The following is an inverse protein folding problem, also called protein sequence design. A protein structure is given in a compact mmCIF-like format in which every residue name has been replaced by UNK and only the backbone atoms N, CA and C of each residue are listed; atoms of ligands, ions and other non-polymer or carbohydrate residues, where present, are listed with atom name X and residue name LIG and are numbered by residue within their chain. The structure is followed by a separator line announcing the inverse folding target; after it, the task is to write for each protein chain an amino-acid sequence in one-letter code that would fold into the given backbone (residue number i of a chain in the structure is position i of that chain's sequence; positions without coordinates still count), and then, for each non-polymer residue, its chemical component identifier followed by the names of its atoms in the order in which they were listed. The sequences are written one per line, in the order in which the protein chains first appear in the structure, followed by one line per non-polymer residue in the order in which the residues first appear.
data_IF_797462424174
#
_entry.id   IF_797462424174
#
_cell.length_a   1.000
_cell.length_b   1.000
_cell.length_c   1.000
_cell.angle_alpha   90.00
_cell.angle_beta   90.00
_cell.angle_gamma   90.00
#
_symmetry.space_group_name_H-M   'P 1'
#
loop_
_entity.id
_entity.type
_entity.pdbx_description
1 polymer ?
#
# COMPACT_ATOMS: atom_id res chain seq x y z
N UNK A 1 -10.80 16.29 27.21
CA UNK A 1 -10.29 14.99 26.12
C UNK A 1 -11.12 15.47 24.72
N UNK A 2 -10.69 16.91 24.26
CA UNK A 2 -10.95 17.21 22.67
C UNK A 2 -11.34 16.19 22.01
N UNK A 3 -12.81 16.36 21.45
CA UNK A 3 -13.12 15.50 20.21
C UNK A 3 -12.62 16.27 19.20
N UNK A 4 -11.94 17.30 18.86
CA UNK A 4 -11.64 17.82 18.05
C UNK A 4 -10.96 17.38 17.28
N UNK A 5 -11.11 16.75 15.74
CA UNK A 5 -9.61 15.98 14.95
C UNK A 5 -10.08 14.85 14.72
N UNK A 6 -11.18 14.15 15.53
CA UNK A 6 -11.80 12.33 14.23
C UNK A 6 -12.90 13.07 12.93
N UNK A 7 -12.10 12.52 12.07
CA UNK A 7 -13.58 12.46 11.10
C UNK A 7 -13.96 10.57 11.69
N UNK A 8 -13.31 9.94 11.39
CA UNK A 8 -14.19 8.07 11.20
C UNK A 8 -14.47 7.92 12.81
N UNK A 9 -15.74 7.82 13.15
CA UNK A 9 -16.03 7.13 14.85
C UNK A 9 -16.66 6.05 14.13
N UNK A 10 -17.03 5.79 13.65
CA UNK A 10 -17.67 4.21 13.45
C UNK A 10 -17.61 3.99 11.44
N UNK A 11 -17.42 2.25 12.55
CA UNK A 11 -17.50 1.52 10.40
C UNK A 11 -18.29 0.17 11.28
N UNK A 12 -18.73 -0.74 10.05
CA UNK A 12 -18.78 -1.82 10.26
C UNK A 12 -18.55 -2.49 9.69
N UNK A 13 -17.78 -3.69 9.79
CA UNK A 13 -17.13 -4.82 9.16
C UNK A 13 -18.19 -5.86 8.69
N UNK A 14 -18.11 -6.35 7.54
CA UNK A 14 -18.33 -7.56 6.68
C UNK A 14 -17.59 -8.39 5.98
N UNK A 15 -17.19 -9.54 6.52
CA UNK A 15 -16.67 -10.71 6.13
C UNK A 15 -17.20 -11.14 4.92
N UNK A 16 -16.30 -11.02 3.60
CA UNK A 16 -16.28 -11.73 2.21
C UNK A 16 -15.87 -13.18 1.89
N UNK A 17 -16.31 -14.17 2.09
CA UNK A 17 -15.56 -15.29 1.38
C UNK A 17 -15.38 -15.27 -0.14
N UNK A 18 -14.70 -15.71 -0.32
CA UNK A 18 -14.16 -15.77 -2.04
C UNK A 18 -15.15 -17.10 -2.31
N UNK A 19 -16.11 -17.21 -2.75
CA UNK A 19 -16.76 -18.33 -3.53
C UNK A 19 -15.57 -18.87 -4.64
N UNK A 20 -15.09 -18.33 -5.71
CA UNK A 20 -14.37 -18.64 -6.20
C UNK A 20 -12.83 -19.60 -6.31
N UNK A 21 -12.31 -19.69 -4.95
CA UNK A 21 -11.68 -20.75 -4.11
C UNK A 21 -11.49 -21.44 -3.03
N UNK A 22 -12.72 -22.37 -3.23
CA UNK A 22 -12.72 -23.39 -1.52
C UNK A 22 -11.97 -23.76 -0.87
N UNK A 23 -10.23 -23.48 -1.38
CA UNK A 23 -9.69 -24.11 -0.56
C UNK A 23 -8.80 -22.98 -0.03
N UNK A 24 -8.90 -21.63 -0.60
CA UNK A 24 -8.58 -20.22 -0.10
C UNK A 24 -8.94 -20.28 1.39
N UNK A 25 -7.91 -20.37 2.68
CA UNK A 25 -8.46 -19.83 4.07
C UNK A 25 -8.03 -18.79 4.22
N UNK A 26 -8.07 -17.59 3.61
CA UNK A 26 -8.15 -15.92 3.13
C UNK A 26 -9.72 -15.63 2.79
N UNK A 27 -10.08 -14.59 3.36
CA UNK A 27 -11.20 -14.03 3.38
C UNK A 27 -10.51 -12.21 2.74
N UNK A 28 -11.78 -11.93 2.54
CA UNK A 28 -11.86 -10.25 2.32
C UNK A 28 -12.85 -9.47 2.80
N UNK A 29 -12.65 -8.27 3.23
CA UNK A 29 -13.48 -7.56 4.51
C UNK A 29 -13.95 -6.14 3.25
N UNK A 30 -15.63 -6.06 3.55
CA UNK A 30 -16.19 -5.00 3.06
C UNK A 30 -16.26 -4.02 4.64
N UNK A 31 -16.09 -2.88 4.61
CA UNK A 31 -16.13 -2.16 5.75
C UNK A 31 -16.84 -0.79 5.21
N UNK A 32 -18.25 -0.48 5.68
CA UNK A 32 -19.22 0.47 5.52
C UNK A 32 -18.86 1.63 6.52
N UNK A 33 -18.74 2.90 6.32
CA UNK A 33 -18.25 3.93 7.19
C UNK A 33 -19.20 4.76 7.34
N UNK A 34 -19.12 5.31 8.65
CA UNK A 34 -20.26 5.83 8.89
C UNK A 34 -20.10 7.51 8.99
N UNK A 35 -19.15 7.49 8.58
CA UNK A 35 -18.00 9.23 7.70
C UNK A 35 -18.08 8.81 6.76
N UNK A 36 -18.08 10.22 5.71
CA UNK A 36 -17.30 10.05 4.49
C UNK A 36 -16.39 11.07 4.81
N UNK A 37 -15.14 10.41 4.13
CA UNK A 37 -13.94 10.22 4.15
C UNK A 37 -13.27 11.20 3.10
N UNK A 38 -13.72 11.32 2.01
CA UNK A 38 -13.47 12.29 0.38
C UNK A 38 -11.89 12.78 0.72
N UNK A 39 -12.21 13.79 1.61
CA UNK A 39 -11.32 15.01 1.81
C UNK A 39 -9.86 14.45 2.40
N UNK A 40 -9.76 13.28 2.88
CA UNK A 40 -8.52 12.67 4.04
C UNK A 40 -7.69 11.76 2.13
N UNK A 41 -8.90 11.32 1.24
CA UNK A 41 -8.44 10.64 0.16
C UNK A 41 -6.85 11.38 -0.64
N UNK A 42 -6.47 12.33 -1.24
CA UNK A 42 -5.82 12.54 -1.48
C UNK A 42 -4.20 12.80 -0.42
N UNK A 43 -4.62 13.29 0.80
CA UNK A 43 -3.37 13.19 2.01
C UNK A 43 -2.98 11.74 2.47
N UNK A 44 -3.83 10.77 2.07
CA UNK A 44 -3.63 9.47 1.98
C UNK A 44 -2.55 8.49 1.06
N UNK A 45 -3.19 9.39 -0.04
CA UNK A 45 -2.09 8.71 -1.32
C UNK A 45 -0.99 9.26 -1.00
N UNK A 46 -0.57 10.54 -0.89
CA UNK A 46 0.92 10.98 -0.43
C UNK A 46 1.31 10.00 0.41
N UNK A 47 0.72 9.79 2.27
CA UNK A 47 1.59 9.00 2.96
C UNK A 47 1.11 7.92 2.99
N UNK A 48 0.53 7.07 2.23
CA UNK A 48 0.56 5.40 2.33
C UNK A 48 1.27 5.55 0.82
N UNK A 49 1.81 6.19 -0.28
CA UNK A 49 1.90 5.94 -1.29
C UNK A 49 1.60 4.97 -2.22
N UNK A 50 0.27 5.77 -2.32
CA UNK A 50 -1.28 4.91 -3.22
C UNK A 50 -0.54 4.04 -4.35
N UNK A 51 -0.87 3.09 -4.53
CA UNK A 51 -0.60 2.01 -5.70
C UNK A 51 -1.62 2.68 -7.22
N UNK A 52 -2.82 3.19 -6.73
CA UNK A 52 -3.23 3.89 -7.57
C UNK A 52 -4.64 4.52 -6.72
N UNK A 53 -4.74 5.60 -7.74
CA UNK A 53 -5.68 7.14 -7.19
C UNK A 53 -6.46 7.71 -8.55
N UNK A 54 -7.27 7.91 -8.21
CA UNK A 54 -8.36 8.46 -8.61
C UNK A 54 -9.08 9.61 -8.16
N UNK A 55 -8.34 11.09 -8.56
CA UNK A 55 -9.59 11.94 -7.37
C UNK A 55 -11.23 12.12 -8.59
N UNK A 56 -11.58 11.98 -9.58
CA UNK A 56 -12.33 11.87 -9.81
C UNK A 56 -13.36 10.91 -9.30
N UNK A 57 -13.18 9.67 -9.08
CA UNK A 57 -13.78 8.12 -8.80
C UNK A 57 -13.60 8.45 -7.20
N UNK A 58 -12.59 9.19 -6.93
CA UNK A 58 -12.67 9.24 -4.94
C UNK A 58 -12.61 7.63 -4.60
N UNK A 59 -11.30 7.10 -5.49
CA UNK A 59 -10.87 6.11 -4.87
C UNK A 59 -9.12 6.07 -5.04
N UNK A 60 -8.94 5.17 -3.54
CA UNK A 60 -7.63 5.28 -3.71
C UNK A 60 -7.06 3.71 -3.36
N UNK A 61 -6.39 3.25 -3.58
CA UNK A 61 -5.95 1.80 -3.52
C UNK A 61 -4.22 1.78 -3.09
N UNK A 62 -4.50 1.12 -1.94
CA UNK A 62 -2.45 0.63 -1.20
C UNK A 62 -2.04 -0.42 -1.40
N UNK A 63 -1.29 -0.86 -1.07
CA UNK A 63 -0.24 -2.12 -0.89
C UNK A 63 -0.28 -1.87 0.75
N UNK A 64 -0.45 -2.62 1.35
CA UNK A 64 0.00 -2.30 3.01
C UNK A 64 -0.07 -3.92 3.59
N UNK A 65 0.91 -4.38 3.98
CA UNK A 65 1.21 -6.06 4.51
C UNK A 65 0.89 -6.83 3.89
N UNK A 66 1.21 -6.63 2.49
CA UNK A 66 0.34 -7.82 1.70
C UNK A 66 -0.51 -7.81 1.24
N UNK A 67 -1.57 -6.51 1.78
CA UNK A 67 -3.57 -6.47 1.47
C UNK A 67 -3.75 -5.46 0.77
N UNK A 68 -4.49 -5.76 -0.49
CA UNK A 68 -4.52 -4.68 -1.25
C UNK A 68 -5.85 -4.08 -0.47
N UNK A 69 -5.95 -2.79 -0.18
CA UNK A 69 -6.75 -2.22 0.66
C UNK A 69 -7.15 -0.81 -0.15
N UNK A 70 -8.80 -1.16 -0.66
CA UNK A 70 -9.41 0.48 -1.41
C UNK A 70 -10.27 0.89 -0.50
N UNK A 71 -9.96 2.02 -0.35
CA UNK A 71 -10.48 3.51 0.05
C UNK A 71 -11.49 3.94 -0.84
N UNK A 72 -13.00 4.37 -0.58
CA UNK A 72 -13.98 4.93 -1.20
C UNK A 72 -14.62 5.76 -0.24
N UNK A 73 -15.62 6.93 -0.65
CA UNK A 73 -15.65 7.94 0.17
C UNK A 73 -16.25 7.43 1.87
N UNK A 74 -17.09 6.82 1.60
CA UNK A 74 -18.19 5.35 2.40
C UNK A 74 -17.63 4.11 2.69
N UNK A 75 -16.44 3.63 2.07
CA UNK A 75 -16.72 2.08 2.35
C UNK A 75 -14.58 1.88 1.98
N UNK A 76 -14.17 0.95 2.67
CA UNK A 76 -13.23 0.33 2.77
C UNK A 76 -13.17 -1.17 2.50
N UNK A 77 -12.60 -1.34 1.20
CA UNK A 77 -12.28 -2.49 0.80
C UNK A 77 -11.35 -3.37 1.48
N UNK A 78 -10.59 -4.22 2.18
CA UNK A 78 -9.54 -5.33 2.68
C UNK A 78 -9.36 -6.56 2.37
N UNK A 79 -8.43 -6.94 1.34
CA UNK A 79 -8.17 -8.09 0.56
C UNK A 79 -7.24 -9.33 1.07
N UNK A 80 -7.47 -10.58 0.93
CA UNK A 80 -6.55 -11.60 1.67
C UNK A 80 -5.95 -11.35 3.00
N UNK A 81 -7.25 -11.46 3.88
CA UNK A 81 -7.39 -11.51 4.80
C UNK A 81 -7.22 -12.90 5.63
N UNK A 82 -6.52 -13.06 6.70
CA UNK A 82 -6.30 -14.74 7.19
C UNK A 82 -7.93 -14.78 7.77
N UNK A 83 -8.33 -13.55 8.67
CA UNK A 83 -9.53 -13.77 9.10
C UNK A 83 -10.40 -12.35 9.64
N UNK A 84 -11.22 -12.73 10.60
CA UNK A 84 -12.18 -11.81 10.93
C UNK A 84 -10.88 -10.72 12.07
N UNK A 85 -10.19 -12.03 12.82
CA UNK A 85 -9.63 -11.02 13.67
C UNK A 85 -8.35 -10.19 13.18
N UNK A 86 -7.96 -10.48 12.01
CA UNK A 86 -6.84 -9.66 11.47
C UNK A 86 -7.64 -8.69 10.62
N UNK A 87 -8.80 -8.72 9.80
CA UNK A 87 -9.81 -7.73 10.06
C UNK A 87 -9.84 -6.88 10.64
N UNK A 88 -10.54 -6.81 11.89
CA UNK A 88 -10.67 -5.90 13.04
C UNK A 88 -9.35 -5.24 12.90
N UNK A 89 -7.98 -5.67 13.07
CA UNK A 89 -7.01 -5.30 13.68
C UNK A 89 -6.14 -4.53 12.34
N UNK A 90 -6.39 -4.65 11.51
CA UNK A 90 -6.34 -3.70 10.52
C UNK A 90 -7.05 -2.65 10.42
N UNK A 91 -8.20 -2.78 10.90
CA UNK A 91 -9.49 -1.39 10.91
C UNK A 91 -8.81 -0.40 12.13
N UNK A 92 -8.70 -1.36 12.92
CA UNK A 92 -8.09 -0.21 14.04
C UNK A 92 -6.80 0.39 13.48
N UNK A 93 -5.74 0.04 12.81
CA UNK A 93 -4.88 0.99 12.67
C UNK A 93 -5.13 1.77 11.30
N UNK A 94 -6.42 1.43 10.65
CA UNK A 94 -6.41 2.34 9.22
C UNK A 94 -7.39 3.57 10.08
N UNK A 95 -8.11 3.26 11.16
CA UNK A 95 -9.19 4.09 11.62
C UNK A 95 -8.28 5.54 12.53
N UNK A 96 -7.15 4.55 12.56
CA UNK A 96 -5.66 5.77 13.91
C UNK A 96 -5.58 6.69 12.72
N UNK A 97 -5.17 6.42 11.30
CA UNK A 97 -4.21 6.96 10.13
C UNK A 97 -5.08 7.71 9.52
N UNK A 98 -6.52 7.34 9.12
CA UNK A 98 -7.07 8.02 8.13
C UNK A 98 -7.98 9.10 9.93
N UNK A 99 -7.79 8.79 11.09
CA UNK A 99 -8.01 9.99 11.74
C UNK A 99 -7.14 11.44 11.84
N UNK A 100 -5.69 10.88 12.24
CA UNK A 100 -4.45 11.44 12.33
C UNK A 100 -4.15 11.95 10.87
N UNK A 101 -4.34 11.42 9.79
CA UNK A 101 -4.30 12.00 8.74
C UNK A 101 -5.26 13.33 8.67
N UNK A 102 -6.59 13.71 9.19
CA UNK A 102 -7.28 13.89 9.21
C UNK A 102 -6.84 15.20 9.85
N UNK A 103 -6.72 15.30 10.95
CA UNK A 103 -6.72 16.22 12.15
C UNK A 103 -5.04 17.36 11.89
N UNK A 104 -4.43 16.50 11.18
CA UNK A 104 -2.90 17.37 10.63
C UNK A 104 -2.92 17.64 8.95
N UNK A 105 -4.52 17.44 8.59
CA UNK A 105 -4.63 17.42 6.93
C UNK A 105 -3.78 19.07 6.30
N UNK A 106 -3.81 20.20 7.44
CA UNK A 106 -3.54 21.89 7.29
C UNK A 106 -2.19 22.07 7.42
N UNK A 107 -1.37 20.67 7.68
CA UNK A 107 0.54 20.31 7.80
C UNK A 107 0.78 19.24 6.51
N UNK A 108 -0.24 18.93 5.64
CA UNK A 108 0.11 17.85 4.90
C UNK A 108 -0.04 18.49 3.49
N UNK A 109 0.88 17.91 2.71
CA UNK A 109 0.91 17.95 1.29
C UNK A 109 -0.72 16.95 0.93
N UNK A 110 -1.22 17.38 0.59
CA UNK A 110 -2.07 16.29 -0.94
C UNK A 110 -1.46 16.09 -1.88
N UNK A 111 -1.70 14.81 -2.11
CA UNK A 111 -1.77 14.21 -4.10
C UNK A 111 -3.00 13.90 -4.26
N UNK A 112 -3.16 14.85 -5.30
CA UNK A 112 -4.38 14.42 -6.24
C UNK A 112 -4.14 13.67 -7.32
N UNK A 113 -2.95 13.16 -7.70
CA UNK A 113 -2.58 11.87 -8.98
C UNK A 113 -1.84 10.95 -8.36
N UNK A 114 -2.08 9.70 -9.59
CA UNK A 114 -1.50 8.71 -9.34
C UNK A 114 0.16 8.67 -9.27
N UNK A 115 0.82 8.01 -8.72
CA UNK A 115 2.07 8.00 -8.78
C UNK A 115 2.50 7.50 -10.03
N UNK A 116 3.25 7.81 -10.56
CA UNK A 116 4.24 7.55 -11.80
C UNK A 116 5.05 6.46 -10.89
N UNK A 117 4.54 5.59 -11.32
CA UNK A 117 5.77 4.15 -11.02
C UNK A 117 6.99 4.11 -11.97
N UNK A 118 8.00 3.14 -12.32
CA UNK A 118 8.98 3.32 -12.98
C UNK A 118 8.11 2.00 -13.81
N UNK A 119 8.45 2.04 -15.12
CA UNK A 119 8.55 0.91 -15.98
C UNK A 119 8.91 -0.33 -15.70
N UNK A 120 9.11 -1.40 -15.58
CA UNK A 120 9.54 -2.97 -15.55
C UNK A 120 10.99 -2.36 -15.82
N UNK A 121 11.39 -2.14 -16.82
CA UNK A 121 12.62 -2.26 -17.80
C UNK A 121 13.33 -1.11 -17.07
N UNK A 122 12.75 0.29 -16.22
CA UNK A 122 13.57 1.40 -15.44
C UNK A 122 14.23 0.55 -14.52
N UNK A 123 13.03 -0.14 -13.71
CA UNK A 123 13.69 -0.61 -12.88
C UNK A 123 14.65 -1.68 -13.01
N UNK A 124 14.85 -2.73 -13.87
CA UNK A 124 15.60 -3.41 -14.25
C UNK A 124 16.82 -2.64 -14.22
N UNK A 125 17.05 -1.30 -14.81
CA UNK A 125 18.16 -0.73 -15.39
C UNK A 125 18.63 -0.59 -14.29
N UNK A 126 18.47 -0.34 -12.91
CA UNK A 126 18.78 -0.15 -11.83
C UNK A 126 19.35 -0.87 -10.97
N UNK A 127 18.81 -2.29 -11.81
CA UNK A 127 19.78 -3.18 -11.31
C UNK A 127 21.76 -3.89 -11.53
N UNK A 128 21.62 -4.89 -10.61
CA UNK A 128 23.16 -5.04 -10.91
C UNK A 128 23.21 -6.44 -11.80
N UNK A 129 21.63 -6.31 -12.93
CA UNK A 129 21.96 -7.48 -13.68
C UNK A 129 22.97 -8.53 -13.62
N UNK A 130 23.46 -9.11 -12.51
CA UNK A 130 23.97 -10.32 -12.46
C UNK A 130 23.67 -11.88 -12.47
N UNK A 131 21.76 -11.76 -12.32
CA UNK A 131 21.48 -12.69 -12.23
C UNK A 131 21.49 -13.95 -11.52
N UNK A 132 22.54 -13.49 -10.34
CA UNK A 132 23.02 -14.11 -9.01
C UNK A 132 22.29 -14.67 -7.95
N UNK A 133 20.79 -14.63 -8.60
CA UNK A 133 20.14 -15.74 -7.66
C UNK A 133 20.24 -15.46 -6.02
N UNK A 134 21.01 -14.67 -5.22
CA UNK A 134 20.64 -14.22 -4.01
C UNK A 134 19.62 -13.84 -3.17
N UNK A 135 19.35 -13.26 -4.08
CA UNK A 135 17.41 -12.90 -3.81
C UNK A 135 16.69 -14.14 -3.79
N UNK A 136 16.90 -15.35 -4.37
CA UNK A 136 15.87 -16.66 -4.75
C UNK A 136 14.95 -16.18 -5.87
N UNK A 137 15.21 -14.78 -6.57
CA UNK A 137 14.86 -15.25 -8.03
C UNK A 137 15.02 -15.64 -8.97
N UNK A 138 15.00 -15.95 -9.72
CA UNK A 138 15.29 -16.73 -11.37
C UNK A 138 16.20 -15.49 -12.06
N UNK A 139 16.34 -14.44 -12.12
CA UNK A 139 16.58 -13.34 -12.88
C UNK A 139 16.70 -11.90 -12.16
N UNK A 140 17.43 -11.48 -12.03
CA UNK A 140 17.00 -9.56 -11.76
C UNK A 140 15.45 -9.18 -12.34
N UNK A 141 15.37 -9.19 -13.62
CA UNK A 141 14.15 -9.11 -14.42
C UNK A 141 13.08 -9.52 -13.16
N UNK A 142 12.62 -10.69 -13.06
CA UNK A 142 12.16 -11.21 -11.64
C UNK A 142 11.81 -11.03 -10.71
N UNK A 143 12.99 -10.50 -10.29
CA UNK A 143 13.22 -9.68 -8.81
C UNK A 143 12.68 -8.04 -9.41
N UNK A 144 12.95 -7.16 -10.56
CA UNK A 144 12.62 -6.14 -10.67
C UNK A 144 11.10 -5.81 -11.21
N UNK A 145 10.19 -7.21 -10.97
CA UNK A 145 8.99 -7.58 -11.30
C UNK A 145 7.95 -7.77 -9.78
N UNK A 146 8.96 -8.52 -9.13
CA UNK A 146 8.74 -8.51 -7.63
C UNK A 146 8.59 -7.09 -7.19
N UNK A 147 9.48 -6.33 -6.87
CA UNK A 147 9.49 -4.83 -6.61
C UNK A 147 8.31 -4.08 -7.04
N UNK A 148 8.32 -4.35 -8.09
CA UNK A 148 7.16 -3.71 -8.42
C UNK A 148 5.50 -4.06 -8.06
N UNK A 149 5.63 -5.37 -7.83
CA UNK A 149 4.33 -6.02 -7.09
C UNK A 149 4.25 -5.96 -5.89
N UNK A 150 4.90 -5.13 -4.88
CA UNK A 150 5.27 -5.19 -3.82
C UNK A 150 5.67 -6.44 -3.08
N UNK A 151 6.04 -7.13 -3.46
CA UNK A 151 6.49 -8.71 -3.01
C UNK A 151 8.06 -9.24 -2.16
N UNK A 152 8.72 -8.01 -3.03
CA UNK A 152 10.19 -7.80 -2.70
C UNK A 152 10.63 -6.31 -2.43
N UNK A 153 11.69 -6.03 -1.13
CA UNK A 153 12.24 -5.08 -1.10
C UNK A 153 13.60 -4.69 -1.77
N UNK A 154 14.25 -3.18 -2.10
CA UNK A 154 15.26 -3.43 -2.65
C UNK A 154 16.71 -3.92 -1.78
N UNK A 155 16.30 -3.84 -0.52
CA UNK A 155 17.18 -4.64 0.14
C UNK A 155 17.33 -6.01 0.61
N UNK A 156 16.89 -6.36 -0.08
CA UNK A 156 16.63 -8.32 -0.49
C UNK A 156 17.67 -8.30 -1.84
N UNK A 157 18.19 -7.76 -2.59
CA UNK A 157 19.14 -7.92 -3.56
C UNK A 157 20.78 -7.29 -3.04
N UNK A 158 21.23 -8.55 -2.38
CA UNK A 158 22.69 -8.17 -1.45
C UNK A 158 23.49 -7.69 -2.46
N UNK A 159 23.47 -7.60 -4.00
CA UNK A 159 24.66 -6.95 -4.65
C UNK A 159 24.19 -5.37 -4.79
N UNK A 160 22.75 -5.29 -4.85
CA UNK A 160 22.43 -3.35 -4.94
C UNK A 160 22.77 -2.78 -3.74
N UNK A 161 23.45 -3.83 -2.35
CA UNK A 161 23.84 -3.43 -1.37
C UNK A 161 25.28 -2.46 -1.65
N UNK A 162 26.41 -2.92 -2.63
CA UNK A 162 27.16 -2.28 -2.48
C UNK A 162 27.70 -0.96 -3.06
N UNK A 163 28.64 -0.73 -2.50
CA UNK A 163 29.03 0.95 -2.48
C UNK A 163 28.90 1.10 -4.17
N UNK A 164 29.31 0.34 -5.15
CA UNK A 164 29.39 0.92 -6.53
C UNK A 164 27.64 1.10 -6.99
N UNK A 165 27.09 0.62 -6.59
CA UNK A 165 25.45 0.88 -6.79
C UNK A 165 24.22 1.72 -5.78
N UNK A 166 25.03 2.46 -4.88
CA UNK A 166 24.30 2.78 -3.57
C UNK A 166 23.67 4.42 -4.23
N UNK A 167 23.65 4.70 -5.29
CA UNK A 167 23.02 5.59 -5.95
C UNK A 167 21.79 5.00 -6.20
N UNK A 168 21.49 3.35 -7.26
CA UNK A 168 20.64 3.01 -7.53
C UNK A 168 19.97 2.45 -6.58
N UNK A 169 20.60 2.31 -5.44
CA UNK A 169 19.29 1.68 -4.35
C UNK A 169 18.69 2.66 -3.51
N UNK A 170 19.22 3.75 -3.56
CA UNK A 170 18.83 5.40 -3.12
C UNK A 170 17.50 5.63 -4.23
N UNK A 171 17.37 5.62 -5.12
CA UNK A 171 16.47 5.68 -6.23
C UNK A 171 15.66 4.67 -6.37
N UNK A 172 15.65 3.17 -6.08
CA UNK A 172 14.58 2.52 -5.37
C UNK A 172 14.44 2.17 -4.58
N UNK A 173 14.85 2.84 -3.54
CA UNK A 173 14.26 3.16 -2.05
C UNK A 173 13.52 3.87 -2.21
N UNK A 174 13.48 5.07 -2.88
CA UNK A 174 12.58 6.33 -3.05
C UNK A 174 11.23 6.05 -3.99
N UNK A 175 10.84 4.83 -4.81
CA UNK A 175 10.14 4.12 -5.55
C UNK A 175 9.48 2.96 -4.81
N UNK A 176 10.18 2.00 -3.86
CA UNK A 176 9.96 1.11 -3.45
C UNK A 176 10.19 0.97 -1.64
N UNK A 177 10.05 2.12 -1.54
CA UNK A 177 10.68 2.03 0.27
C UNK A 177 9.49 0.46 1.38
N UNK A 178 10.16 -0.13 1.92
CA UNK A 178 9.92 -0.52 2.51
C UNK A 178 11.03 -1.30 3.61
N UNK A 179 11.10 -0.42 4.55
CA UNK A 179 11.77 -1.13 5.49
C UNK A 179 11.56 -2.54 6.11
#
# INVERSE_FOLDING_TARGET
MDEKGKLLNNYTIRIVRSDCNPSSEKVNALVELGEDIREVLPYLNNLLRGYEYSDEEKLLTVKWEGHLITFRPRQIAITKLEDEGEANSVMVQLQKIINETYANRESLEPRHTRRSLPQPLEVYKLLPKTNCKKCGEATCMAFALKLMAGDRTPKECLPLLEETFKANYQTLTEFFPND
#
